data_IF_871902148236
#
_entry.id   IF_871902148236
#
_cell.length_a   1.000
_cell.length_b   1.000
_cell.length_c   1.000
_cell.angle_alpha   90.00
_cell.angle_beta   90.00
_cell.angle_gamma   90.00
#
_symmetry.space_group_name_H-M   'P 1'
#
loop_
_entity.id
_entity.type
_entity.pdbx_description
1 polymer ?
#
# COMPACT_ATOMS: atom_id res chain seq x y z
N UNK A 1 -27.26 -9.96 -0.68
CA UNK A 1 -25.75 -10.23 -0.85
C UNK A 1 -25.67 -9.99 1.12
N UNK A 2 -24.53 -10.72 1.56
CA UNK A 2 -24.30 -10.60 2.75
C UNK A 2 -22.92 -9.59 2.81
N UNK A 3 -22.83 -8.49 2.40
CA UNK A 3 -21.59 -7.10 2.54
C UNK A 3 -20.92 -6.94 3.49
N UNK A 4 -21.16 -7.91 4.61
CA UNK A 4 -20.71 -8.00 5.87
C UNK A 4 -19.27 -8.77 5.98
N UNK A 5 -18.16 -8.40 4.99
CA UNK A 5 -16.81 -9.07 5.25
C UNK A 5 -16.52 -8.51 7.45
N UNK A 6 -15.60 -9.88 8.04
CA UNK A 6 -15.34 -9.49 9.29
C UNK A 6 -14.61 -8.68 9.27
N UNK A 7 -14.66 -7.72 10.71
CA UNK A 7 -13.44 -7.35 11.14
C UNK A 7 -12.25 -7.50 11.36
N UNK A 8 -11.77 -9.17 11.50
CA UNK A 8 -10.90 -9.48 11.28
C UNK A 8 -10.55 -9.64 10.16
N UNK A 9 -11.18 -10.50 8.94
CA UNK A 9 -10.50 -10.55 8.00
C UNK A 9 -10.45 -9.29 7.10
N UNK A 10 -11.06 -7.80 7.55
CA UNK A 10 -10.57 -6.78 7.10
C UNK A 10 -9.54 -6.57 7.21
N UNK A 11 -9.02 -6.33 8.71
CA UNK A 11 -7.53 -6.30 9.21
C UNK A 11 -6.74 -6.93 8.82
N UNK A 12 -6.83 -8.34 8.47
CA UNK A 12 -5.67 -9.02 7.81
C UNK A 12 -5.39 -8.77 6.63
N UNK A 13 -6.71 -8.47 5.50
CA UNK A 13 -6.50 -8.52 4.04
C UNK A 13 -5.51 -6.89 4.31
N UNK A 14 -6.13 -6.00 5.09
CA UNK A 14 -5.10 -4.79 4.98
C UNK A 14 -3.26 -4.71 5.71
N UNK A 15 -3.47 -5.98 6.45
CA UNK A 15 -2.08 -6.34 7.08
C UNK A 15 -1.14 -7.11 5.72
N UNK A 16 -1.43 -7.64 5.27
CA UNK A 16 -0.91 -8.46 4.01
C UNK A 16 -0.67 -7.45 2.65
N UNK A 17 -1.70 -6.47 2.45
CA UNK A 17 -1.70 -5.57 1.24
C UNK A 17 0.08 -4.45 2.03
N UNK A 18 -0.43 -4.12 3.60
CA UNK A 18 1.13 -3.27 3.88
C UNK A 18 2.28 -3.93 3.56
N UNK A 19 2.26 -5.51 4.19
CA UNK A 19 3.71 -6.13 4.35
C UNK A 19 3.80 -6.38 2.69
N UNK A 20 2.85 -6.65 1.61
CA UNK A 20 3.70 -6.75 0.36
C UNK A 20 4.07 -5.56 -0.22
N UNK A 21 3.74 -4.17 0.44
CA UNK A 21 4.11 -3.07 0.33
C UNK A 21 5.32 -2.39 0.35
N UNK A 22 5.85 -3.30 1.69
CA UNK A 22 6.83 -3.20 2.23
C UNK A 22 7.88 -4.03 1.18
N UNK A 23 7.38 -5.34 0.98
CA UNK A 23 8.17 -6.28 0.32
C UNK A 23 8.92 -5.55 -1.34
N UNK A 24 7.56 -5.08 -1.87
CA UNK A 24 7.62 -4.32 -2.93
C UNK A 24 8.56 -2.91 -3.03
N UNK A 25 8.66 -1.98 -1.87
CA UNK A 25 9.65 -0.75 -1.90
C UNK A 25 10.91 -1.97 -1.74
N UNK A 26 11.27 -2.98 -0.93
CA UNK A 26 12.71 -3.54 -0.74
C UNK A 26 13.24 -3.94 -2.36
N UNK A 27 11.95 -4.40 -2.60
CA UNK A 27 12.36 -5.18 -4.38
C UNK A 27 12.87 -3.82 -5.38
N UNK A 28 12.34 -2.39 -4.61
CA UNK A 28 12.84 -1.37 -5.54
C UNK A 28 14.61 -0.83 -5.14
N UNK A 29 14.35 -1.09 -3.73
CA UNK A 29 15.82 -0.41 -3.08
C UNK A 29 17.08 -1.28 -3.97
N UNK A 30 17.10 -2.99 -3.76
CA UNK A 30 17.87 -3.81 -4.39
C UNK A 30 17.90 -3.94 -6.12
N UNK A 31 17.23 -2.98 -6.40
CA UNK A 31 17.64 -2.95 -7.90
C UNK A 31 17.65 -1.16 -8.08
N UNK A 32 18.05 -0.42 -7.34
CA UNK A 32 18.34 1.04 -7.66
C UNK A 32 19.39 0.83 -8.01
N UNK A 33 20.64 0.51 -8.06
CA UNK A 33 22.22 0.61 -8.39
C UNK A 33 22.38 -0.68 -9.27
N UNK A 34 21.67 -1.37 -9.70
CA UNK A 34 21.76 -2.54 -10.87
C UNK A 34 21.26 -2.41 -11.70
N UNK A 35 20.41 -1.49 -12.05
CA UNK A 35 19.67 -1.04 -13.25
C UNK A 35 20.13 -0.04 -14.14
N UNK A 36 19.84 0.39 -15.04
CA UNK A 36 19.92 1.41 -16.04
C UNK A 36 18.77 2.42 -15.20
N UNK A 37 18.83 3.78 -15.26
CA UNK A 37 17.91 4.90 -14.88
C UNK A 37 16.81 4.97 -15.66
N UNK A 38 15.97 4.49 -16.97
CA UNK A 38 15.06 4.22 -17.70
C UNK A 38 14.26 3.12 -17.44
N UNK A 39 15.53 1.92 -17.18
CA UNK A 39 14.83 0.50 -16.71
C UNK A 39 14.33 0.38 -15.19
N UNK A 40 14.87 1.73 -14.61
CA UNK A 40 14.36 1.69 -12.51
C UNK A 40 13.06 2.75 -12.83
N UNK A 41 13.23 3.68 -13.57
CA UNK A 41 11.95 4.28 -13.43
C UNK A 41 11.06 3.76 -14.00
N UNK A 42 11.15 2.48 -14.95
CA UNK A 42 10.28 2.43 -15.82
C UNK A 42 9.31 0.97 -14.87
N UNK A 43 10.39 0.40 -13.70
CA UNK A 43 9.80 -0.29 -12.91
C UNK A 43 9.32 0.16 -11.51
N UNK A 44 9.94 1.84 -10.88
CA UNK A 44 8.90 2.31 -10.18
C UNK A 44 7.47 2.17 -11.08
N UNK A 45 7.11 3.02 -12.20
CA UNK A 45 5.92 3.27 -12.41
C UNK A 45 5.35 1.98 -12.36
N UNK A 46 5.88 0.83 -12.43
CA UNK A 46 4.45 -0.64 -12.29
C UNK A 46 4.43 -0.70 -11.39
N UNK A 47 5.22 -0.96 -10.42
CA UNK A 47 5.22 -1.03 -8.55
C UNK A 47 4.51 0.15 -8.12
N UNK A 48 4.50 1.09 -8.44
CA UNK A 48 3.84 2.42 -8.15
C UNK A 48 2.26 2.29 -8.45
N UNK A 49 1.79 1.62 -9.46
CA UNK A 49 0.55 1.50 -10.22
C UNK A 49 -0.03 0.42 -9.12
N UNK A 50 0.52 -0.45 -9.14
CA UNK A 50 0.12 -1.48 -8.50
C UNK A 50 -0.07 -1.52 -6.97
N UNK A 51 0.94 -0.73 -6.07
CA UNK A 51 0.42 -0.44 -5.08
C UNK A 51 -0.72 0.56 -4.83
N UNK A 52 -0.47 1.85 -5.29
CA UNK A 52 -1.77 2.63 -5.73
C UNK A 52 -3.41 1.72 -6.03
N UNK A 53 -3.16 1.10 -7.10
CA UNK A 53 -4.29 0.13 -6.93
C UNK A 53 -4.63 -0.60 -5.60
N UNK A 54 -3.78 -1.22 -5.08
CA UNK A 54 -4.07 -2.02 -3.80
C UNK A 54 -4.13 -0.92 -2.60
N UNK A 55 -3.98 0.17 -2.78
CA UNK A 55 -4.47 1.50 -1.74
C UNK A 55 -6.05 1.87 -1.58
N UNK A 56 -6.33 2.09 -2.89
CA UNK A 56 -7.16 3.00 -3.21
C UNK A 56 -8.35 1.83 -3.59
N UNK A 57 -8.31 0.76 -3.88
CA UNK A 57 -9.43 0.20 -3.69
C UNK A 57 -9.68 -1.40 -2.93
N UNK A 58 -8.69 -1.29 -2.03
CA UNK A 58 -8.83 -2.10 -0.55
C UNK A 58 -8.39 -1.47 0.39
N UNK A 59 -7.39 -0.47 1.18
CA UNK A 59 -7.87 0.06 1.78
C UNK A 59 -8.28 0.69 2.22
N UNK A 60 -8.71 1.76 0.97
CA UNK A 60 -9.93 2.74 1.65
C UNK A 60 -10.84 2.34 2.12
N UNK A 61 -11.37 1.17 1.15
CA UNK A 61 -12.57 0.50 0.99
C UNK A 61 -12.88 0.09 2.29
N UNK A 62 -11.90 -0.43 2.94
CA UNK A 62 -11.78 -1.23 4.16
C UNK A 62 -11.89 0.12 5.04
N UNK A 63 -10.97 1.08 4.81
CA UNK A 63 -10.89 2.05 5.92
C UNK A 63 -12.19 2.96 6.20
N UNK A 64 -13.09 3.05 4.93
CA UNK A 64 -14.34 4.02 4.65
C UNK A 64 -15.60 3.05 5.84
N UNK A 65 -14.99 1.75 6.23
CA UNK A 65 -15.97 0.62 6.58
C UNK A 65 -15.57 0.85 7.93
N UNK A 66 -14.31 0.06 8.33
CA UNK A 66 -13.82 0.56 9.70
C UNK A 66 -12.33 1.17 9.83
N UNK A 67 -13.14 2.43 10.33
CA UNK A 67 -12.28 3.51 10.48
C UNK A 67 -10.88 3.47 11.60
N UNK A 68 -11.09 2.55 12.38
CA UNK A 68 -10.26 2.23 13.46
C UNK A 68 -9.39 1.31 13.19
N UNK A 69 -9.06 0.52 11.87
CA UNK A 69 -8.54 0.28 11.58
C UNK A 69 -7.17 0.50 11.13
N UNK A 70 -7.58 1.53 10.44
CA UNK A 70 -6.26 2.17 9.68
C UNK A 70 -5.60 3.42 10.68
N UNK A 71 -6.13 3.56 11.84
CA UNK A 71 -5.95 4.42 13.17
C UNK A 71 -5.12 3.59 14.08
N UNK A 72 -5.32 2.39 14.16
CA UNK A 72 -4.52 1.38 14.89
C UNK A 72 -3.10 1.29 14.03
N UNK A 73 -3.21 1.02 12.64
CA UNK A 73 -1.55 0.45 11.87
C UNK A 73 -1.43 1.97 11.90
N UNK A 74 -1.22 3.38 11.77
CA UNK A 74 -0.52 4.46 11.83
C UNK A 74 -0.10 4.39 13.16
N UNK A 75 -0.34 3.65 14.46
CA UNK A 75 0.40 4.04 15.71
C UNK A 75 1.25 3.24 15.69
N UNK A 76 1.40 2.04 14.58
CA UNK A 76 2.77 0.38 14.69
C UNK A 76 3.65 1.18 13.54
N UNK A 77 3.89 1.76 12.87
CA UNK A 77 4.54 2.55 11.69
C UNK A 77 4.68 4.06 11.48
N UNK A 78 5.47 4.31 12.65
CA UNK A 78 6.53 5.81 12.61
C UNK A 78 7.11 6.35 11.42
N UNK A 79 7.57 5.76 11.06
CA UNK A 79 8.62 5.58 9.66
C UNK A 79 8.41 5.65 8.35
N UNK A 80 6.73 5.16 7.90
CA UNK A 80 6.32 4.78 6.84
C UNK A 80 5.61 6.67 6.74
N UNK A 81 6.46 7.21 5.97
CA UNK A 81 6.48 8.71 5.72
C UNK A 81 6.01 8.49 3.70
N UNK A 82 4.73 7.75 3.97
CA UNK A 82 4.30 7.48 2.70
C UNK A 82 3.82 8.67 1.87
N UNK A 83 4.84 9.22 0.98
CA UNK A 83 4.89 10.42 0.56
C UNK A 83 3.62 10.18 -0.53
N UNK A 84 2.71 10.05 -0.84
CA UNK A 84 1.51 9.49 -1.86
C UNK A 84 1.39 10.70 -2.52
N UNK A 85 1.56 11.03 -3.70
CA UNK A 85 1.23 11.83 -4.87
C UNK A 85 -0.33 12.53 -4.42
N UNK A 86 -0.58 13.97 -4.43
CA UNK A 86 -1.74 14.02 -4.44
C UNK A 86 -2.21 14.25 -6.27
N UNK A 87 -3.36 13.87 -5.87
CA UNK A 87 -4.13 13.33 -7.24
C UNK A 87 -4.70 15.07 -6.87
N UNK A 88 -4.24 15.97 -7.36
CA UNK A 88 -5.42 16.93 -7.62
C UNK A 88 -6.61 16.79 -8.40
N UNK A 89 -8.08 16.94 -7.92
CA UNK A 89 -9.64 17.36 -8.90
C UNK A 89 -9.66 18.34 -9.91
#
# INVERSE_FOLDING_TARGET
MVDDLRRDDAEAIVQLILGTSKALNEFLLERRDSRSKEEFDFLKKIIGRLMGYQYFEVVEVVGSKYKDILKSLQGSAPDLNLGFPEINK
#
